data_IF_109373616095
#
_entry.id   IF_109373616095
#
_cell.length_a   1.000
_cell.length_b   1.000
_cell.length_c   1.000
_cell.angle_alpha   90.00
_cell.angle_beta   90.00
_cell.angle_gamma   90.00
#
_symmetry.space_group_name_H-M   'P 1'
#
loop_
_entity.id
_entity.type
_entity.pdbx_description
1 polymer ?
#
# COMPACT_ATOMS: atom_id res chain seq x y z
N UNK A 1 -12.88 21.33 -23.48
CA UNK A 1 -12.74 21.36 -22.08
C UNK A 1 -11.48 20.52 -21.75
N UNK A 2 -11.12 20.53 -20.54
CA UNK A 2 -9.94 19.37 -20.58
C UNK A 2 -10.80 18.20 -19.96
N UNK A 3 -10.24 17.24 -20.54
CA UNK A 3 -10.26 15.89 -20.45
C UNK A 3 -10.43 15.74 -18.94
N UNK A 4 -11.71 15.47 -18.16
CA UNK A 4 -11.50 15.13 -16.92
C UNK A 4 -10.89 14.05 -16.21
N UNK A 5 -9.98 13.98 -15.72
CA UNK A 5 -9.78 12.46 -15.18
C UNK A 5 -10.33 11.44 -13.52
N UNK A 6 -10.71 10.78 -14.36
CA UNK A 6 -11.73 9.67 -13.25
C UNK A 6 -10.73 9.26 -12.77
N UNK A 7 -11.12 8.94 -10.88
CA UNK A 7 -10.09 8.40 -10.51
C UNK A 7 -10.97 7.13 -10.13
N UNK A 8 -9.67 5.77 -9.42
CA UNK A 8 -10.41 4.92 -9.00
C UNK A 8 -11.55 4.69 -7.75
N UNK A 9 -11.56 6.15 -7.03
CA UNK A 9 -12.47 6.21 -6.22
C UNK A 9 -13.55 6.88 -6.59
N UNK A 10 -13.52 7.45 -7.75
CA UNK A 10 -14.79 7.69 -8.12
C UNK A 10 -15.58 6.39 -8.72
N UNK A 11 -14.76 5.49 -9.64
CA UNK A 11 -15.78 4.15 -9.54
C UNK A 11 -16.24 3.76 -8.45
N UNK A 12 -15.77 3.71 -7.50
CA UNK A 12 -15.87 2.71 -6.32
C UNK A 12 -17.53 4.01 -5.95
N UNK A 13 -17.51 5.32 -6.30
CA UNK A 13 -19.37 5.77 -6.04
C UNK A 13 -20.00 5.60 -6.94
N UNK A 14 -19.42 5.14 -8.48
CA UNK A 14 -20.21 5.31 -9.58
C UNK A 14 -20.91 3.45 -9.07
N UNK A 15 -19.30 2.80 -8.57
CA UNK A 15 -20.56 1.50 -8.79
C UNK A 15 -21.50 1.85 -7.36
N UNK A 16 -20.97 2.18 -6.33
CA UNK A 16 -22.24 2.34 -5.27
C UNK A 16 -23.98 2.91 -6.17
N UNK A 17 -23.65 4.07 -6.41
CA UNK A 17 -24.87 4.86 -7.60
C UNK A 17 -24.49 5.74 -8.61
N UNK A 18 -24.60 5.54 -9.88
CA UNK A 18 -24.42 6.63 -10.77
C UNK A 18 -24.71 8.14 -10.71
N UNK A 19 -26.06 8.24 -10.19
CA UNK A 19 -26.94 9.60 -9.58
C UNK A 19 -25.62 10.06 -8.69
N UNK A 20 -25.40 9.24 -7.74
CA UNK A 20 -25.16 10.01 -6.32
C UNK A 20 -23.47 10.70 -6.60
N UNK A 21 -22.67 9.52 -7.47
CA UNK A 21 -21.32 10.15 -8.29
C UNK A 21 -21.59 11.58 -8.83
N UNK A 22 -22.46 11.52 -9.63
CA UNK A 22 -22.68 12.68 -10.52
C UNK A 22 -23.41 13.67 -9.91
N UNK A 23 -24.16 13.52 -8.58
CA UNK A 23 -24.56 15.13 -7.64
C UNK A 23 -23.39 15.37 -6.93
N UNK A 24 -22.31 14.30 -6.40
CA UNK A 24 -21.23 14.85 -6.06
C UNK A 24 -20.39 16.15 -7.00
N UNK A 25 -19.79 15.37 -8.19
CA UNK A 25 -19.67 16.18 -9.26
C UNK A 25 -20.33 17.97 -9.20
N UNK A 26 -21.60 17.57 -8.99
CA UNK A 26 -22.12 19.25 -8.90
C UNK A 26 -22.08 19.77 -7.98
N UNK A 27 -21.58 19.47 -7.16
CA UNK A 27 -21.43 20.18 -5.91
C UNK A 27 -22.97 20.05 -4.71
N UNK A 28 -23.40 18.92 -5.06
CA UNK A 28 -24.27 18.56 -3.93
C UNK A 28 -23.63 18.26 -2.83
N UNK A 29 -24.50 18.79 -1.60
CA UNK A 29 -23.55 18.49 -0.04
C UNK A 29 -23.06 17.05 0.25
N UNK A 30 -22.43 16.51 0.77
CA UNK A 30 -22.36 15.23 1.42
C UNK A 30 -23.09 15.63 2.76
N UNK A 31 -23.82 14.88 3.12
CA UNK A 31 -24.45 15.33 4.74
C UNK A 31 -24.08 13.86 5.76
N UNK A 32 -23.96 13.88 6.92
CA UNK A 32 -24.17 12.40 7.98
C UNK A 32 -22.20 12.86 8.59
N UNK A 33 -22.19 12.66 9.74
CA UNK A 33 -21.24 12.21 10.81
C UNK A 33 -20.23 11.06 10.49
N UNK A 34 -20.91 10.33 9.57
CA UNK A 34 -20.63 8.96 9.30
C UNK A 34 -19.08 9.13 8.11
N UNK A 35 -19.27 9.87 7.15
CA UNK A 35 -18.29 10.57 6.43
C UNK A 35 -17.12 11.23 6.76
N UNK A 36 -16.95 11.24 8.10
CA UNK A 36 -16.05 12.32 8.59
C UNK A 36 -15.05 11.13 9.56
N UNK A 37 -16.20 10.67 9.95
CA UNK A 37 -15.43 9.00 10.92
C UNK A 37 -14.70 7.81 9.97
N UNK A 38 -15.44 8.02 8.81
CA UNK A 38 -14.57 7.16 7.62
C UNK A 38 -13.63 7.60 7.09
N UNK A 39 -13.32 8.84 7.07
CA UNK A 39 -12.13 9.57 6.70
C UNK A 39 -10.81 9.52 7.81
N UNK A 40 -10.93 9.46 8.67
CA UNK A 40 -10.39 9.58 10.01
C UNK A 40 -9.83 8.11 10.15
N UNK A 41 -10.72 7.02 10.53
CA UNK A 41 -10.25 5.77 10.46
C UNK A 41 -9.57 5.62 9.51
N UNK A 42 -9.59 5.47 8.35
CA UNK A 42 -9.01 5.25 6.84
C UNK A 42 -7.27 6.05 6.88
N UNK A 43 -7.49 7.33 7.46
CA UNK A 43 -6.27 8.19 8.34
C UNK A 43 -5.22 7.47 8.88
N UNK A 44 -5.92 6.79 10.02
CA UNK A 44 -5.05 6.37 11.16
C UNK A 44 -4.54 4.83 10.59
N UNK A 45 -5.68 3.83 9.69
CA UNK A 45 -4.82 2.94 9.26
C UNK A 45 -3.58 3.05 8.15
N UNK A 46 -3.58 4.27 7.08
CA UNK A 46 -2.61 4.46 6.21
C UNK A 46 -1.47 5.09 7.37
N UNK A 47 -1.77 5.74 8.61
CA UNK A 47 -0.30 6.43 8.25
C UNK A 47 -0.28 5.05 9.92
N UNK A 48 -0.33 4.46 10.20
CA UNK A 48 -0.12 3.08 11.04
C UNK A 48 1.05 1.81 9.80
N UNK A 49 0.43 1.94 8.74
CA UNK A 49 0.85 1.31 7.46
C UNK A 49 2.64 1.53 7.14
N UNK A 50 2.27 3.39 7.12
CA UNK A 50 3.54 3.90 6.83
C UNK A 50 4.36 4.06 8.00
N UNK A 51 4.01 4.06 9.33
CA UNK A 51 4.67 3.53 10.49
C UNK A 51 5.67 2.08 10.21
N UNK A 52 4.90 1.12 10.06
CA UNK A 52 5.73 -0.44 10.12
C UNK A 52 6.46 -0.27 8.13
N UNK A 53 6.30 0.49 7.47
CA UNK A 53 7.41 0.62 6.21
C UNK A 53 8.38 1.20 6.83
N UNK A 54 8.33 2.17 7.35
CA UNK A 54 9.25 3.30 8.06
C UNK A 54 10.62 2.64 8.95
N UNK A 55 10.05 1.67 9.86
CA UNK A 55 10.81 0.71 10.60
C UNK A 55 11.25 -0.59 9.69
N UNK A 56 10.47 -0.91 8.64
CA UNK A 56 11.51 -2.08 7.79
C UNK A 56 12.44 -1.38 7.38
N UNK A 57 12.21 -0.65 6.62
CA UNK A 57 13.11 0.15 5.75
C UNK A 57 14.64 0.65 6.73
N UNK A 58 14.57 1.14 8.49
CA UNK A 58 15.18 1.62 8.74
C UNK A 58 15.90 0.25 9.52
N UNK A 59 15.22 -0.96 9.84
CA UNK A 59 15.40 -2.10 10.26
C UNK A 59 17.14 -2.57 8.83
N UNK A 60 16.18 -2.63 7.63
CA UNK A 60 17.01 -3.33 6.31
C UNK A 60 18.20 -1.92 6.29
N UNK A 61 18.33 -1.01 6.47
CA UNK A 61 19.55 -0.27 6.73
C UNK A 61 20.38 -0.41 7.87
N UNK A 62 20.32 -0.80 8.89
CA UNK A 62 20.75 -1.50 10.05
C UNK A 62 21.45 -2.90 10.40
N UNK A 63 20.66 -3.38 9.36
CA UNK A 63 20.89 -4.94 8.55
C UNK A 63 22.53 -4.72 8.11
N UNK A 64 22.46 -3.89 6.64
CA UNK A 64 23.38 -3.77 5.99
C UNK A 64 24.49 -3.40 6.68
N UNK A 65 24.06 -1.90 7.47
CA UNK A 65 25.23 -1.57 7.97
C UNK A 65 26.15 -2.37 8.97
N UNK A 66 25.29 -3.27 9.78
CA UNK A 66 26.05 -4.66 10.34
C UNK A 66 26.49 -5.63 9.57
N UNK A 67 26.39 -5.88 8.50
CA UNK A 67 26.83 -6.64 7.60
C UNK A 67 28.24 -5.77 6.90
N UNK A 68 28.12 -4.98 6.88
CA UNK A 68 29.47 -3.98 6.37
C UNK A 68 30.09 -3.99 7.24
N UNK A 69 29.92 -3.81 8.78
CA UNK A 69 30.99 -3.69 9.66
C UNK A 69 31.51 -5.18 10.21
N UNK A 70 30.65 -6.22 10.19
CA UNK A 70 31.49 -7.45 9.83
C UNK A 70 32.24 -8.09 9.20
N UNK A 71 32.09 -7.60 7.90
CA UNK A 71 32.78 -7.43 6.98
C UNK A 71 34.22 -7.10 7.14
N UNK A 72 34.52 -5.98 8.29
CA UNK A 72 35.33 -4.95 8.30
C UNK A 72 36.50 -5.68 9.80
N UNK A 73 35.17 -6.38 10.03
CA UNK A 73 36.56 -7.23 11.26
C UNK A 73 36.95 -7.96 10.57
N UNK A 74 36.00 -9.03 9.90
CA UNK A 74 36.75 -10.49 8.89
C UNK A 74 38.00 -10.02 8.38
N UNK A 75 37.66 -9.15 7.23
CA UNK A 75 39.15 -8.17 7.12
C UNK A 75 40.28 -7.79 8.06
N UNK A 76 40.15 -7.20 8.70
CA UNK A 76 40.82 -6.60 9.71
C UNK A 76 41.75 -7.96 10.64
N UNK A 77 40.77 -8.92 11.25
CA UNK A 77 41.50 -10.39 11.54
C UNK A 77 42.59 -11.04 10.95
N UNK A 78 42.18 -10.98 9.16
CA UNK A 78 42.81 -11.67 8.24
C UNK A 78 43.64 -11.10 8.26
N UNK A 79 44.02 -9.38 7.86
CA UNK A 79 45.20 -8.96 7.66
C UNK A 79 46.29 -9.05 9.41
N UNK A 80 45.39 -9.28 10.74
CA UNK A 80 46.34 -9.28 11.75
C UNK A 80 46.84 -10.83 11.81
N UNK A 81 46.10 -11.48 11.01
CA UNK A 81 46.89 -13.16 11.09
C UNK A 81 48.34 -13.29 10.07
N UNK A 82 47.70 -12.37 9.10
CA UNK A 82 48.36 -12.60 8.20
C UNK A 82 49.77 -11.48 8.98
N UNK A 83 49.96 -10.49 9.44
CA UNK A 83 51.27 -9.61 9.94
C UNK A 83 51.66 -10.50 11.08
N UNK A 84 50.69 -11.51 12.19
CA UNK A 84 51.32 -12.62 13.64
C UNK A 84 51.99 -13.13 12.57
N UNK A 85 52.14 -14.08 11.49
CA UNK A 85 52.33 -15.37 10.31
C UNK A 85 53.70 -14.98 10.34
N UNK A 86 53.84 -13.10 10.02
CA UNK A 86 55.30 -13.23 8.75
C UNK A 86 55.91 -11.97 9.77
N UNK A 87 55.79 -11.58 10.96
CA UNK A 87 56.34 -10.88 11.82
C UNK A 87 57.49 -11.00 12.56
N UNK A 88 58.55 -10.89 12.79
CA UNK A 88 59.54 -10.82 14.37
C UNK A 88 59.11 -10.48 15.39
N UNK A 89 59.50 -10.91 16.34
CA UNK A 89 58.75 -11.50 18.10
C UNK A 89 58.59 -10.33 18.43
N UNK A 90 59.51 -8.81 18.28
CA UNK A 90 59.51 -8.09 18.61
C UNK A 90 57.94 -7.14 17.90
N UNK A 91 58.02 -7.25 16.70
CA UNK A 91 57.24 -6.33 16.09
C UNK A 91 55.46 -7.00 16.19
N UNK A 92 56.01 -8.38 16.79
CA UNK A 92 54.48 -8.81 16.94
C UNK A 92 53.63 -8.58 18.03
N UNK A 93 54.87 -8.42 19.18
CA UNK A 93 54.38 -7.68 20.55
C UNK A 93 53.55 -6.63 20.57
N UNK A 94 54.18 -5.43 19.87
CA UNK A 94 53.76 -4.13 19.77
C UNK A 94 52.34 -4.45 18.86
N UNK A 95 52.54 -4.91 18.16
CA UNK A 95 51.27 -5.11 16.90
C UNK A 95 49.52 -5.94 17.31
N UNK A 96 50.42 -6.86 18.29
CA UNK A 96 49.40 -7.81 18.81
C UNK A 96 48.40 -6.67 19.75
N UNK A 97 49.05 -6.52 20.46
CA UNK A 97 48.10 -5.74 21.34
C UNK A 97 47.60 -4.25 20.62
N UNK A 98 47.84 -3.91 19.77
CA UNK A 98 47.17 -2.90 18.76
C UNK A 98 45.90 -3.49 18.30
N UNK A 99 46.37 -4.40 17.35
CA UNK A 99 45.23 -5.00 17.05
C UNK A 99 44.15 -5.92 17.61
N UNK A 100 44.36 -6.00 19.23
CA UNK A 100 43.57 -6.47 19.96
C UNK A 100 42.57 -5.37 20.66
N UNK A 101 43.30 -4.25 20.92
CA UNK A 101 42.26 -3.10 21.41
C UNK A 101 40.93 -2.95 20.06
N UNK A 102 41.60 -2.85 18.83
CA UNK A 102 41.15 -2.58 17.52
C UNK A 102 39.98 -3.47 17.87
N UNK A 103 40.23 -4.86 17.96
CA UNK A 103 38.83 -5.90 18.02
C UNK A 103 38.35 -6.04 18.68
N UNK A 104 38.66 -5.15 19.83
CA UNK A 104 37.68 -5.14 20.90
C UNK A 104 36.53 -3.67 20.84
N UNK A 105 37.18 -2.71 20.08
CA UNK A 105 36.48 -1.84 19.90
C UNK A 105 35.33 -1.59 18.65
N UNK A 106 35.83 -2.62 17.80
CA UNK A 106 34.73 -3.51 16.37
C UNK A 106 34.04 -4.11 16.94
N UNK A 107 34.09 -5.03 17.45
CA UNK A 107 33.16 -6.31 18.42
C UNK A 107 32.06 -5.16 19.49
N UNK A 108 32.32 -4.30 19.85
CA UNK A 108 31.57 -3.29 20.31
C UNK A 108 30.60 -2.52 19.78
N UNK A 109 30.76 -1.86 18.75
CA UNK A 109 30.32 -1.46 17.66
C UNK A 109 29.27 -2.45 17.03
N UNK A 110 29.84 -3.68 16.74
CA UNK A 110 29.17 -4.93 15.96
C UNK A 110 27.86 -5.20 17.04
N UNK A 111 27.97 -5.63 18.10
CA UNK A 111 26.92 -5.72 19.48
C UNK A 111 25.79 -4.31 19.74
N UNK A 112 26.62 -3.58 19.53
CA UNK A 112 25.52 -1.85 19.37
C UNK A 112 24.41 -2.63 18.43
N UNK A 113 25.09 -2.84 17.15
CA UNK A 113 24.32 -2.45 15.69
C UNK A 113 23.49 -3.98 15.97
N UNK A 114 24.09 -5.25 16.55
CA UNK A 114 22.97 -5.93 16.82
C UNK A 114 21.57 -6.01 17.73
N UNK A 115 22.55 -5.13 18.47
CA UNK A 115 21.56 -4.81 19.52
C UNK A 115 20.20 -4.21 19.20
N UNK A 116 20.57 -2.92 17.97
CA UNK A 116 19.53 -2.18 17.45
C UNK A 116 18.50 -3.09 16.44
N UNK A 117 19.20 -3.87 15.99
CA UNK A 117 18.59 -4.95 14.65
C UNK A 117 17.14 -5.65 15.25
N UNK A 118 17.96 -6.08 16.94
CA UNK A 118 16.71 -7.22 17.38
C UNK A 118 16.20 -6.15 18.07
N UNK A 119 15.83 -5.53 18.67
CA UNK A 119 15.12 -4.71 18.92
C UNK A 119 14.01 -4.02 17.99
N UNK A 120 14.56 -3.66 16.55
CA UNK A 120 13.34 -3.11 15.56
C UNK A 120 13.21 -4.30 14.84
N UNK A 121 13.42 -5.68 15.17
CA UNK A 121 12.66 -6.97 14.56
C UNK A 121 11.46 -7.26 15.49
N UNK A 122 11.32 -7.13 16.43
CA UNK A 122 10.89 -7.23 17.71
C UNK A 122 9.64 -6.45 17.08
N UNK A 123 9.91 -5.07 16.99
CA UNK A 123 8.99 -3.98 17.03
C UNK A 123 8.91 -3.90 15.37
N UNK A 124 9.06 -4.68 14.65
CA UNK A 124 8.07 -4.88 13.31
C UNK A 124 7.62 -6.13 14.00
N UNK A 125 7.27 -7.11 13.87
CA UNK A 125 6.93 -8.25 14.20
C UNK A 125 5.52 -7.92 15.28
N UNK A 126 5.85 -7.15 16.19
CA UNK A 126 4.74 -6.31 17.10
C UNK A 126 3.62 -5.83 16.27
N UNK A 127 4.10 -4.44 15.22
CA UNK A 127 3.68 -4.04 14.43
C UNK A 127 2.47 -4.70 13.87
N UNK A 128 3.34 -5.76 12.65
CA UNK A 128 2.70 -6.65 11.58
C UNK A 128 2.01 -7.64 12.24
N UNK A 129 1.77 -8.28 13.80
CA UNK A 129 0.77 -9.02 14.28
C UNK A 129 -0.36 -8.29 15.14
N UNK A 130 -0.35 -6.96 15.11
CA UNK A 130 -1.18 -5.64 15.67
C UNK A 130 -2.14 -5.53 14.94
N UNK A 131 -1.37 -5.43 13.38
CA UNK A 131 -2.21 -5.19 12.14
C UNK A 131 -2.64 -6.46 11.06
N UNK A 132 -2.33 -7.74 11.54
CA UNK A 132 -2.56 -9.40 11.07
C UNK A 132 -1.97 -9.13 9.63
N UNK A 133 -0.62 -8.50 9.39
CA UNK A 133 -0.05 -8.65 8.28
C UNK A 133 0.34 -9.85 7.50
N UNK A 134 0.86 -10.44 8.78
CA UNK A 134 1.80 -11.77 8.45
C UNK A 134 3.02 -11.34 7.93
N UNK A 135 3.89 -12.22 6.93
CA UNK A 135 4.99 -12.18 6.21
C UNK A 135 4.66 -11.13 4.61
N UNK A 136 3.51 -10.65 4.76
CA UNK A 136 3.63 -10.16 2.95
C UNK A 136 4.40 -9.22 3.24
N UNK A 137 5.04 -9.18 1.63
CA UNK A 137 5.71 -8.04 1.00
C UNK A 137 5.57 -7.54 0.72
N UNK A 138 5.09 -5.84 1.40
CA UNK A 138 4.70 -4.80 0.77
C UNK A 138 5.54 -3.78 0.58
N UNK A 139 5.79 -3.28 -0.69
CA UNK A 139 6.08 -2.70 -1.90
C UNK A 139 5.43 -1.48 -2.10
N UNK A 140 6.64 -0.67 -1.69
CA UNK A 140 6.60 0.80 -2.28
C UNK A 140 7.01 1.20 -3.18
N UNK A 141 6.77 1.70 -4.40
CA UNK A 141 7.57 1.85 -5.80
C UNK A 141 8.57 2.25 -6.00
N UNK A 142 8.77 3.38 -4.84
CA UNK A 142 10.38 3.83 -4.31
C UNK A 142 10.68 4.10 -3.38
N UNK A 143 11.43 3.09 -2.60
CA UNK A 143 11.64 2.79 -1.68
C UNK A 143 12.38 4.06 -0.47
N UNK A 144 11.70 5.23 -0.82
CA UNK A 144 12.12 6.42 -0.29
C UNK A 144 10.75 7.24 -0.31
N UNK A 145 9.68 7.09 -0.97
CA UNK A 145 8.52 7.95 -0.24
C UNK A 145 7.22 6.93 0.37
N UNK A 146 7.10 7.31 1.01
CA UNK A 146 5.93 7.29 2.16
C UNK A 146 4.44 6.92 1.98
N UNK A 147 4.69 7.03 0.62
CA UNK A 147 2.90 6.84 -0.18
C UNK A 147 3.38 5.98 -1.33
N UNK A 148 2.29 5.20 -2.32
CA UNK A 148 2.37 4.75 -3.15
C UNK A 148 1.92 5.74 -4.16
N UNK A 149 2.39 5.69 -5.19
CA UNK A 149 2.63 6.67 -6.05
C UNK A 149 1.10 6.91 -6.95
N UNK A 150 0.75 7.96 -7.37
CA UNK A 150 -0.61 8.30 -8.10
C UNK A 150 -0.31 7.46 -9.66
N UNK A 151 -1.12 6.26 -9.97
CA UNK A 151 -0.33 5.43 -11.01
C UNK A 151 -1.97 6.03 -12.00
N UNK A 152 -1.42 6.41 -13.02
CA UNK A 152 -2.34 6.56 -14.18
C UNK A 152 -2.16 6.25 -15.53
N UNK A 153 -3.65 6.20 -16.33
CA UNK A 153 -3.67 5.21 -17.51
C UNK A 153 -3.26 6.45 -18.67
N UNK A 154 -2.47 5.86 -19.26
CA UNK A 154 -1.99 6.17 -20.68
C UNK A 154 -3.29 5.66 -21.59
N UNK A 155 -3.97 4.71 -21.50
CA UNK A 155 -5.27 4.84 -22.79
C UNK A 155 -6.72 4.95 -21.96
N UNK A 156 -6.93 4.89 -20.90
CA UNK A 156 -7.95 5.08 -20.41
C UNK A 156 -7.68 6.65 -19.68
N UNK A 157 -8.85 7.21 -19.33
CA UNK A 157 -8.92 8.40 -18.77
C UNK A 157 -8.94 8.02 -17.15
N UNK A 158 -8.43 7.53 -16.29
CA UNK A 158 -8.15 6.62 -15.23
C UNK A 158 -6.94 6.67 -14.85
N UNK A 159 -6.92 7.59 -13.56
CA UNK A 159 -6.03 7.61 -12.66
C UNK A 159 -6.24 6.95 -11.16
N UNK A 160 -5.46 6.85 -10.17
CA UNK A 160 -5.63 6.09 -8.94
C UNK A 160 -4.50 5.42 -8.28
N UNK A 161 -4.66 5.97 -6.84
CA UNK A 161 -4.05 5.50 -5.72
C UNK A 161 -4.10 4.18 -4.98
N UNK A 162 -3.43 3.35 -5.15
CA UNK A 162 -3.90 2.16 -4.34
C UNK A 162 -3.21 2.07 -3.03
N UNK A 163 -4.36 1.70 -1.67
CA UNK A 163 -3.46 2.03 -0.30
C UNK A 163 -1.89 1.99 -0.31
N UNK A 164 -2.07 0.12 -0.95
CA UNK A 164 -0.21 -0.14 -0.87
C UNK A 164 -0.59 -1.35 -1.95
N UNK A 165 1.09 -1.63 -2.32
CA UNK A 165 1.07 -2.87 -3.66
C UNK A 165 1.69 -3.94 -2.88
N UNK A 166 1.64 -5.35 -3.18
CA UNK A 166 2.22 -6.62 -2.58
C UNK A 166 2.59 -7.13 -3.93
N UNK A 167 3.81 -7.45 -3.17
CA UNK A 167 4.75 -8.04 -4.44
C UNK A 167 4.54 -9.78 -4.29
N UNK A 168 4.09 -10.31 -4.70
CA UNK A 168 3.76 -12.28 -4.90
C UNK A 168 3.96 -12.24 -5.93
N UNK A 169 5.22 -13.46 -6.14
CA UNK A 169 5.79 -14.27 -7.05
C UNK A 169 6.06 -13.42 -8.90
N UNK A 170 6.93 -11.99 -8.22
CA UNK A 170 7.20 -10.94 -9.32
C UNK A 170 6.00 -10.33 -9.72
N UNK A 171 4.84 -10.35 -9.41
CA UNK A 171 3.48 -9.24 -9.53
C UNK A 171 2.95 -8.37 -8.36
N UNK A 172 3.19 -7.40 -9.41
CA UNK A 172 2.52 -6.74 -8.11
C UNK A 172 0.97 -6.68 -7.96
N UNK A 173 0.16 -6.49 -6.94
CA UNK A 173 -0.59 -6.90 -6.29
C UNK A 173 -1.11 -5.70 -6.10
N UNK A 174 -2.45 -5.00 -6.60
CA UNK A 174 -2.73 -3.56 -5.77
C UNK A 174 -3.77 -4.30 -4.59
N UNK A 175 -3.90 -3.41 -3.12
CA UNK A 175 -4.45 -3.62 -2.16
C UNK A 175 -5.31 -1.92 -1.79
N UNK A 176 -6.75 -2.46 -1.56
CA UNK A 176 -7.73 -1.31 -0.96
C UNK A 176 -7.84 -1.53 0.24
N UNK A 177 -7.95 -0.46 1.35
CA UNK A 177 -8.33 -1.08 2.44
C UNK A 177 -9.64 -0.54 2.65
N UNK A 178 -10.54 -0.84 3.17
CA UNK A 178 -12.20 -0.56 3.71
C UNK A 178 -11.77 -0.71 5.80
N UNK A 179 -12.27 0.47 5.90
CA UNK A 179 -12.31 0.47 7.34
C UNK A 179 -13.99 0.23 8.19
N UNK A 180 -14.82 -0.40 6.84
CA UNK A 180 -16.03 -1.14 6.97
C UNK A 180 -15.46 -2.59 7.28
N UNK A 181 -17.19 -2.95 8.28
CA UNK A 181 -17.47 -4.23 8.33
C UNK A 181 -16.74 -5.18 7.52
N UNK A 182 -16.52 -6.40 7.54
CA UNK A 182 -16.00 -7.38 6.48
C UNK A 182 -17.33 -7.97 5.74
N UNK A 183 -17.85 -7.74 4.70
CA UNK A 183 -19.18 -8.61 4.21
C UNK A 183 -18.87 -9.66 3.56
N UNK A 184 -19.72 -10.94 3.78
CA UNK A 184 -19.56 -12.60 3.41
C UNK A 184 -18.94 -12.02 1.92
N UNK A 185 -19.10 -11.02 0.71
CA UNK A 185 -18.87 -11.05 -0.52
C UNK A 185 -18.54 -9.44 -0.64
N UNK A 186 -16.95 -9.16 -1.50
CA UNK A 186 -17.25 -8.51 -1.71
C UNK A 186 -18.08 -6.69 -2.24
N UNK A 187 -18.41 -5.72 -1.65
CA UNK A 187 -19.33 -4.75 -2.56
C UNK A 187 -19.02 -4.75 -4.04
N UNK A 188 -19.93 -4.71 -4.84
CA UNK A 188 -19.91 -4.15 -6.25
C UNK A 188 -19.02 -3.08 -6.40
N UNK A 189 -19.07 -2.38 -6.07
CA UNK A 189 -18.36 -0.80 -5.89
C UNK A 189 -16.90 -0.87 -5.49
N UNK A 190 -16.44 -1.80 -4.44
CA UNK A 190 -15.59 -2.02 -4.00
C UNK A 190 -14.77 -2.81 -5.38
N UNK A 191 -15.20 -3.92 -5.76
CA UNK A 191 -14.66 -4.75 -6.89
C UNK A 191 -14.72 -3.65 -8.04
N UNK A 192 -15.82 -2.40 -8.36
CA UNK A 192 -14.75 -1.97 -9.62
C UNK A 192 -14.16 -1.00 -9.22
N UNK A 193 -13.02 -0.65 -7.89
CA UNK A 193 -12.60 0.14 -7.53
C UNK A 193 -11.10 -0.54 -7.54
N UNK A 194 -10.86 -1.42 -7.39
CA UNK A 194 -9.93 -2.60 -7.09
C UNK A 194 -9.83 -2.79 -8.60
N UNK A 195 -10.79 -3.29 -9.23
CA UNK A 195 -10.79 -3.72 -10.84
C UNK A 195 -9.77 -2.11 -11.22
N UNK A 196 -10.38 -1.23 -11.15
CA UNK A 196 -9.59 0.28 -11.64
C UNK A 196 -8.06 0.44 -11.10
N UNK A 197 -7.59 0.12 -10.20
CA UNK A 197 -6.08 -0.20 -9.73
C UNK A 197 -5.51 -1.37 -10.85
N UNK A 198 -6.23 -2.43 -10.42
CA UNK A 198 -5.87 -3.56 -11.32
C UNK A 198 -5.08 -3.03 -13.06
N UNK A 199 -6.04 -2.65 -13.67
CA UNK A 199 -6.23 -2.12 -14.95
C UNK A 199 -4.98 -0.94 -15.14
N UNK A 200 -4.84 0.16 -13.93
CA UNK A 200 -3.81 0.91 -13.18
C UNK A 200 -1.98 0.46 -13.49
N UNK A 201 -2.64 -0.82 -12.58
CA UNK A 201 -1.19 -1.71 -12.55
C UNK A 201 -0.56 -1.93 -13.78
N UNK A 202 -1.93 -2.62 -14.41
CA UNK A 202 -1.35 -3.81 -15.62
C UNK A 202 -0.42 -2.60 -16.71
N UNK A 203 -1.17 -1.32 -16.77
CA UNK A 203 -0.57 -0.34 -17.63
C UNK A 203 0.43 0.14 -17.31
N UNK A 204 1.02 0.33 -15.90
CA UNK A 204 2.48 1.01 -14.65
C UNK A 204 3.31 0.28 -14.82
N UNK A 205 2.94 -1.52 -14.83
CA UNK A 205 3.96 -2.29 -14.99
C UNK A 205 4.53 -3.47 -15.80
N UNK A 206 5.39 -4.24 -15.88
CA UNK A 206 5.63 -4.86 -16.77
C UNK A 206 4.83 -6.17 -16.01
N UNK A 207 4.64 -6.27 -14.89
CA UNK A 207 4.51 -7.59 -14.22
C UNK A 207 2.52 -7.36 -13.84
N UNK A 208 1.64 -7.76 -14.92
CA UNK A 208 0.68 -7.81 -14.48
C UNK A 208 0.10 -8.52 -13.15
N UNK A 209 -1.01 -8.12 -12.87
CA UNK A 209 -1.60 -8.83 -11.52
C UNK A 209 -2.24 -9.63 -11.70
N UNK A 210 -2.23 -10.54 -11.26
CA UNK A 210 -3.38 -11.73 -11.34
C UNK A 210 -4.92 -11.58 -10.51
N UNK A 211 -4.85 -10.53 -9.66
CA UNK A 211 -5.63 -9.96 -8.86
C UNK A 211 -5.69 -8.91 -7.99
N UNK A 212 -6.98 -8.07 -7.94
CA UNK A 212 -6.31 -7.16 -6.84
C UNK A 212 -7.38 -7.40 -5.17
N UNK A 213 -6.38 -6.76 -4.44
CA UNK A 213 -6.89 -7.53 -2.99
C UNK A 213 -7.96 -5.91 -1.92
N UNK A 214 -9.00 -6.63 -1.85
CA UNK A 214 -9.60 -5.54 -0.70
C UNK A 214 -10.00 -6.35 0.92
N UNK A 215 -8.63 -5.28 1.41
CA UNK A 215 -8.79 -5.49 3.14
C UNK A 215 -9.59 -4.93 3.91
N UNK A 216 -10.58 -5.29 5.00
CA UNK A 216 -11.54 -4.55 5.84
C UNK A 216 -11.28 -4.91 7.16
N UNK A 217 -10.82 -3.90 7.96
CA UNK A 217 -9.91 -3.72 8.44
C UNK A 217 -8.61 -3.93 8.94
N UNK A 218 -8.44 -4.24 9.92
CA UNK A 218 -7.31 -5.31 10.33
C UNK A 218 -7.32 -7.32 9.73
N UNK A 219 -8.38 -7.44 9.28
CA UNK A 219 -8.35 -8.77 8.68
C UNK A 219 -7.37 -9.11 7.85
N UNK A 220 -7.01 -10.45 8.62
CA UNK A 220 -5.42 -11.08 7.88
C UNK A 220 -6.05 -11.63 6.49
N UNK A 221 -7.64 -11.71 6.49
CA UNK A 221 -7.61 -12.67 4.90
C UNK A 221 -8.58 -11.44 3.96
N UNK A 222 -7.89 -11.24 3.25
CA UNK A 222 -8.27 -10.00 2.04
C UNK A 222 -9.32 -10.68 1.19
N UNK A 223 -10.01 -9.87 0.53
CA UNK A 223 -10.97 -10.43 -0.36
C UNK A 223 -10.22 -10.46 -1.60
N UNK A 224 -9.76 -11.20 -2.23
CA UNK A 224 -9.02 -11.50 -4.05
C UNK A 224 -10.28 -11.28 -4.77
N UNK A 225 -9.85 -10.26 -5.43
CA UNK A 225 -10.79 -10.02 -6.91
C UNK A 225 -9.96 -10.33 -7.70
N UNK A 226 -10.29 -11.64 -8.30
CA UNK A 226 -9.84 -12.02 -9.67
C UNK A 226 -9.68 -10.79 -10.91
N UNK A 227 -8.50 -10.59 -11.06
CA UNK A 227 -8.50 -9.89 -12.64
C UNK A 227 -8.31 -10.67 -13.92
N UNK A 228 -9.47 -10.78 -14.55
CA UNK A 228 -9.67 -11.34 -15.56
C UNK A 228 -10.12 -10.49 -16.73
N UNK A 229 -10.36 -11.16 -18.31
CA UNK A 229 -11.05 -10.31 -18.96
C UNK A 229 -12.79 -9.96 -19.01
N UNK A 230 -13.09 -10.75 -17.93
CA UNK A 230 -14.15 -10.20 -17.52
C UNK A 230 -14.53 -8.65 -16.88
N UNK A 231 -13.99 -9.11 -15.42
CA UNK A 231 -13.65 -7.71 -14.66
C UNK A 231 -13.14 -6.95 -15.61
N UNK A 232 -12.20 -7.25 -16.58
CA UNK A 232 -11.44 -5.61 -17.49
C UNK A 232 -12.59 -5.28 -18.17
N UNK A 233 -13.51 -5.93 -18.85
CA UNK A 233 -14.09 -5.59 -19.67
C UNK A 233 -15.48 -4.51 -18.81
N UNK A 234 -15.61 -5.53 -17.66
CA UNK A 234 -16.39 -4.51 -16.71
C UNK A 234 -16.08 -3.21 -16.25
N UNK A 235 -15.03 -3.29 -16.03
CA UNK A 235 -14.41 -1.56 -15.82
C UNK A 235 -14.15 -0.59 -17.09
N UNK A 236 -14.01 -1.37 -17.79
CA UNK A 236 -13.85 -0.47 -18.96
C UNK A 236 -15.19 -0.18 -19.70
N UNK A 237 -16.18 -0.67 -19.65
CA UNK A 237 -17.53 -0.55 -20.24
C UNK A 237 -17.75 0.76 -19.05
N UNK A 238 -17.46 0.57 -17.72
CA UNK A 238 -18.34 1.59 -16.53
C UNK A 238 -17.24 2.78 -16.79
N UNK A 239 -15.96 2.86 -16.99
CA UNK A 239 -15.02 3.71 -17.50
C UNK A 239 -16.16 4.69 -18.55
N UNK A 240 -16.13 3.92 -19.86
CA UNK A 240 -16.88 4.24 -21.09
C UNK A 240 -18.35 5.45 -20.35
N UNK A 241 -19.00 4.39 -19.60
CA UNK A 241 -20.46 5.04 -19.34
C UNK A 241 -20.05 6.35 -18.13
N UNK A 242 -19.15 6.44 -17.32
CA UNK A 242 -18.98 7.37 -16.57
C UNK A 242 -18.35 8.61 -17.83
N UNK A 243 -17.57 8.71 -18.73
CA UNK A 243 -17.42 9.36 -19.53
C UNK A 243 -18.32 9.75 -20.61
N UNK A 244 -19.01 9.85 -21.06
CA UNK A 244 -20.41 9.58 -21.46
C UNK A 244 -21.35 10.79 -20.59
N UNK A 245 -21.39 9.82 -19.45
CA UNK A 245 -22.20 11.29 -18.48
C UNK A 245 -21.65 12.60 -18.61
N UNK A 246 -20.16 12.33 -18.23
CA UNK A 246 -19.59 13.57 -18.37
C UNK A 246 -19.35 14.39 -19.69
N UNK A 247 -19.35 14.32 -20.77
CA UNK A 247 -19.68 14.72 -21.71
C UNK A 247 -20.85 15.03 -22.00
N UNK A 248 -22.43 14.78 -21.64
CA UNK A 248 -23.48 15.00 -21.62
C UNK A 248 -24.14 14.15 -22.53
N UNK A 249 -23.83 12.78 -22.90
CA UNK A 249 -24.39 12.37 -23.94
C UNK A 249 -24.95 11.34 -23.24
N UNK A 250 -25.24 11.15 -21.90
CA UNK A 250 -26.04 10.35 -21.41
C UNK A 250 -26.38 10.89 -19.97
N UNK A 251 -27.43 10.46 -19.14
CA UNK A 251 -28.03 11.42 -18.05
C UNK A 251 -27.51 9.98 -16.47
N UNK A 252 -27.37 10.36 -15.80
CA UNK A 252 -26.95 9.54 -14.66
C UNK A 252 -27.79 8.95 -14.03
N UNK A 253 -28.34 7.67 -13.90
CA UNK A 253 -29.55 7.78 -13.05
C UNK A 253 -29.26 6.84 -11.67
N UNK A 254 -29.75 6.32 -10.89
CA UNK A 254 -29.82 5.08 -9.88
C UNK A 254 -30.13 3.77 -10.38
N UNK A 255 -29.05 3.05 -10.03
CA UNK A 255 -28.66 1.27 -10.80
C UNK A 255 -29.18 1.13 -9.55
N UNK A 256 -30.26 1.08 -8.36
CA UNK A 256 -30.51 -0.09 -7.69
C UNK A 256 -32.41 0.62 -7.14
N UNK A 257 -32.80 -0.59 -6.23
CA UNK A 257 -33.95 -0.69 -5.65
C UNK A 257 -34.06 -0.78 -4.52
N UNK A 258 -33.14 -0.21 -4.03
CA UNK A 258 -32.79 -0.49 -2.01
C UNK A 258 -33.37 0.89 -1.85
N UNK A 259 -34.26 0.80 -1.00
CA UNK A 259 -34.13 1.90 -0.14
C UNK A 259 -33.52 2.57 1.31
N UNK A 260 -32.97 1.07 1.81
CA UNK A 260 -31.65 1.25 2.72
C UNK A 260 -30.44 1.51 2.12
N UNK A 261 -29.90 1.65 1.27
CA UNK A 261 -29.29 2.11 0.23
C UNK A 261 -29.06 3.38 0.07
N UNK A 262 -30.17 4.01 -0.46
CA UNK A 262 -30.74 5.51 -0.73
C UNK A 262 -30.43 5.85 0.90
N UNK A 263 -31.14 5.50 2.07
CA UNK A 263 -31.03 5.89 3.52
C UNK A 263 -29.59 6.08 3.96
N UNK A 264 -28.66 5.10 3.66
CA UNK A 264 -27.22 5.69 3.80
C UNK A 264 -26.54 6.39 3.28
N UNK A 265 -27.55 6.50 1.68
CA UNK A 265 -26.32 7.78 1.18
C UNK A 265 -26.33 9.22 1.71
N UNK A 266 -25.35 9.68 1.59
CA UNK A 266 -24.73 11.44 1.85
C UNK A 266 -25.20 12.12 0.92
N UNK A 267 -26.06 11.99 -0.10
CA UNK A 267 -26.62 12.85 -0.91
C UNK A 267 -27.64 12.59 -1.45
N UNK A 268 -28.86 11.95 -0.18
CA UNK A 268 -30.25 11.79 -0.36
C UNK A 268 -30.91 12.75 -0.55
N UNK A 269 -30.75 13.90 0.34
CA UNK A 269 -31.24 15.64 0.55
C UNK A 269 -31.78 15.94 -0.73
N UNK A 270 -30.55 15.70 -1.38
CA UNK A 270 -30.39 16.60 -2.73
C UNK A 270 -30.99 15.69 -4.41
N UNK A 271 -31.21 14.20 -3.85
CA UNK A 271 -31.47 13.64 -5.18
C UNK A 271 -32.96 13.39 -5.35
N UNK A 272 -33.18 13.82 -6.83
CA UNK A 272 -34.47 13.49 -6.91
C UNK A 272 -35.14 12.44 -7.24
N UNK A 273 -34.46 11.16 -7.35
CA UNK A 273 -34.32 9.96 -7.55
C UNK A 273 -34.47 9.29 -6.25
N UNK A 274 -34.54 10.09 -4.99
CA UNK A 274 -34.54 8.65 -3.87
C UNK A 274 -35.43 8.31 -3.42
N UNK A 275 -35.50 7.00 -3.14
CA UNK A 275 -36.64 5.81 -2.84
C UNK A 275 -36.94 6.51 -1.43
N UNK A 276 -38.41 6.52 -1.06
CA UNK A 276 -39.20 6.78 0.27
C UNK A 276 -39.68 5.48 0.54
N UNK A 277 -39.79 5.64 1.93
CA UNK A 277 -40.28 4.63 2.93
C UNK A 277 -41.50 4.56 2.63
#
# INVERSE_FOLDING_TARGET
MPKQIISASEMERYGYCPLSWHLDLKGVDAEGDEVNKGVEKHKEMGSSLQNLLVEEEKSRETSTTLMTVVAMIITLVSIALIVLLLSNDELREQFGFILLIIGIGWMLVASIFLYKLLLSTEKIDQLRDNYKLGEINIETPDGLTKETPVLKSANYNLAGRPDYLIKEDGMRIPVEVKTGRRPKAPFFSHVLQIGAYCLLSEETFTDKPRCGQIRYGFDSNPHEVKWDSDLKILVTEKLEEMNDILKGNMEAHRNHKRVGKCNSCSRRKGCPERLKN
#
